data_IF_805805634745
#
_entry.id   IF_805805634745
#
_cell.length_a   1.000
_cell.length_b   1.000
_cell.length_c   1.000
_cell.angle_alpha   90.00
_cell.angle_beta   90.00
_cell.angle_gamma   90.00
#
_symmetry.space_group_name_H-M   'P 1'
#
loop_
_entity.id
_entity.type
_entity.pdbx_description
1 polymer ?
#
# COMPACT_ATOMS: atom_id res chain seq x y z
N UNK A 1 6.35 12.95 -22.27
CA UNK A 1 4.85 13.71 -21.41
C UNK A 1 4.63 13.31 -19.96
N UNK A 2 4.94 14.85 -19.50
CA UNK A 2 4.80 14.71 -18.04
C UNK A 2 3.79 14.04 -17.72
N UNK A 3 3.45 13.33 -16.73
CA UNK A 3 2.60 12.89 -15.68
C UNK A 3 1.88 13.56 -14.94
N UNK A 4 0.35 13.86 -15.11
CA UNK A 4 0.08 15.14 -14.32
C UNK A 4 -0.64 14.32 -13.23
N UNK A 5 -0.31 14.99 -12.53
CA UNK A 5 -0.85 13.96 -11.20
C UNK A 5 -1.93 14.62 -10.57
N UNK A 6 -2.61 14.03 -10.36
CA UNK A 6 -3.92 14.38 -8.87
C UNK A 6 -3.78 14.56 -7.37
N UNK A 7 -3.10 15.60 -6.67
CA UNK A 7 -3.53 15.86 -5.53
C UNK A 7 -4.89 15.76 -5.24
N UNK A 8 -4.51 14.77 -3.84
CA UNK A 8 -5.96 14.16 -3.36
C UNK A 8 -6.58 15.80 -2.45
N UNK A 9 -7.28 16.39 -2.81
CA UNK A 9 -8.26 17.44 -2.27
C UNK A 9 -9.42 16.67 -1.47
N UNK A 10 -9.04 16.09 -0.28
CA UNK A 10 -10.13 15.73 0.62
C UNK A 10 -11.31 16.00 0.86
N UNK A 11 -11.92 17.51 0.74
CA UNK A 11 -12.78 17.98 0.84
C UNK A 11 -13.76 17.90 0.05
N UNK A 12 -13.77 17.17 -1.24
CA UNK A 12 -13.85 16.54 -2.63
C UNK A 12 -14.29 15.46 -2.84
N UNK A 13 -14.00 14.59 -1.30
CA UNK A 13 -14.55 13.18 -0.61
C UNK A 13 -15.39 13.15 0.30
N UNK A 14 -15.99 13.87 0.89
CA UNK A 14 -16.64 13.97 1.77
C UNK A 14 -18.21 13.81 1.22
N UNK A 15 -18.40 12.41 1.97
CA UNK A 15 -20.19 11.80 1.74
C UNK A 15 -19.63 11.04 0.31
N UNK A 16 -18.64 10.42 -0.36
CA UNK A 16 -18.70 10.31 -1.26
C UNK A 16 -18.03 8.41 -1.06
N UNK A 17 -18.22 8.02 0.59
CA UNK A 17 -17.80 6.55 0.41
C UNK A 17 -19.02 5.62 0.56
N UNK A 18 -18.73 4.85 -0.29
CA UNK A 18 -19.99 3.88 -0.64
C UNK A 18 -19.76 2.48 -0.39
N UNK A 19 -20.75 2.00 0.80
CA UNK A 19 -20.71 0.82 1.58
C UNK A 19 -20.64 -0.67 0.64
N UNK A 20 -21.15 -0.43 -0.82
CA UNK A 20 -21.65 -1.11 -1.78
C UNK A 20 -20.93 -1.46 -2.41
N UNK A 21 -19.54 -0.92 -2.52
CA UNK A 21 -18.20 -1.08 -3.51
C UNK A 21 -17.64 -2.30 -3.41
N UNK A 22 -17.71 -2.33 -1.64
CA UNK A 22 -17.31 -3.83 -1.27
C UNK A 22 -17.76 -5.42 -2.08
N UNK A 23 -19.18 -5.36 -2.13
CA UNK A 23 -19.89 -6.64 -3.10
C UNK A 23 -19.71 -6.50 -4.71
N UNK A 24 -19.11 -4.83 -4.92
CA UNK A 24 -18.93 -4.95 -6.60
C UNK A 24 -17.52 -5.42 -6.75
N UNK A 25 -16.61 -4.79 -5.28
CA UNK A 25 -14.65 -5.29 -5.70
C UNK A 25 -15.00 -6.64 -5.51
N UNK A 26 -15.46 -7.38 -4.98
CA UNK A 26 -15.62 -8.82 -5.16
C UNK A 26 -16.03 -9.46 -6.08
N UNK A 27 -16.93 -8.98 -6.78
CA UNK A 27 -18.02 -9.70 -7.77
C UNK A 27 -17.47 -8.96 -8.45
N UNK A 28 -16.91 -7.90 -9.41
CA UNK A 28 -17.12 -7.28 -10.55
C UNK A 28 -16.16 -6.31 -10.59
N UNK A 29 -14.87 -6.44 -10.39
CA UNK A 29 -13.36 -5.16 -10.18
C UNK A 29 -13.92 -4.72 -11.12
N UNK A 30 -13.68 -5.02 -12.21
CA UNK A 30 -13.04 -4.69 -13.33
C UNK A 30 -14.28 -3.90 -13.65
N UNK A 31 -15.54 -3.36 -13.01
CA UNK A 31 -16.61 -2.29 -13.38
C UNK A 31 -16.34 -1.13 -12.82
N UNK A 32 -15.42 -1.39 -11.66
CA UNK A 32 -14.81 0.04 -10.88
C UNK A 32 -13.85 0.72 -11.44
N UNK A 33 -14.19 1.92 -11.76
CA UNK A 33 -13.38 2.94 -12.68
C UNK A 33 -12.19 3.20 -11.36
N UNK A 34 -10.82 3.89 -11.23
CA UNK A 34 -10.33 4.21 -10.61
C UNK A 34 -10.69 5.99 -9.78
N UNK A 35 -11.75 6.64 -10.43
CA UNK A 35 -12.28 7.92 -9.88
C UNK A 35 -13.40 7.53 -8.68
N UNK A 36 -13.89 6.27 -8.84
CA UNK A 36 -15.19 5.15 -8.17
C UNK A 36 -14.15 5.22 -6.91
N UNK A 37 -13.13 4.09 -7.16
CA UNK A 37 -12.11 4.03 -6.03
C UNK A 37 -11.78 5.06 -5.51
N UNK A 38 -11.17 5.92 -6.09
CA UNK A 38 -10.46 7.39 -5.47
C UNK A 38 -11.63 7.76 -4.45
N UNK A 39 -13.04 7.95 -4.79
CA UNK A 39 -14.17 8.50 -4.06
C UNK A 39 -14.47 7.78 -2.94
N UNK A 40 -14.76 6.41 -2.68
CA UNK A 40 -14.72 5.76 -1.73
C UNK A 40 -13.49 5.40 -0.89
N UNK A 41 -12.15 5.40 -1.07
CA UNK A 41 -10.99 5.16 -0.09
C UNK A 41 -11.10 6.19 0.15
N UNK A 42 -10.76 7.46 -0.09
CA UNK A 42 -10.87 8.93 0.34
C UNK A 42 -11.92 9.19 0.94
N UNK A 43 -12.92 9.06 0.64
CA UNK A 43 -14.35 9.43 1.30
C UNK A 43 -14.66 8.64 2.86
N UNK A 44 -14.11 7.58 2.87
CA UNK A 44 -14.16 6.81 3.88
C UNK A 44 -13.17 7.78 5.34
N UNK A 45 -12.52 8.45 4.97
CA UNK A 45 -12.21 9.40 5.77
C UNK A 45 -12.31 10.49 6.21
N UNK A 46 -13.52 10.36 6.10
CA UNK A 46 -15.09 10.79 6.77
C UNK A 46 -15.70 10.65 7.55
N UNK A 47 -15.65 8.86 7.40
CA UNK A 47 -16.46 8.17 8.31
C UNK A 47 -16.22 8.60 9.78
N UNK A 48 -16.85 8.13 10.70
CA UNK A 48 -16.76 7.12 12.28
C UNK A 48 -15.98 6.26 12.47
N UNK A 49 -15.80 5.40 11.60
CA UNK A 49 -15.00 3.94 11.80
C UNK A 49 -13.77 4.46 11.13
N UNK A 50 -13.70 5.63 10.57
CA UNK A 50 -12.02 6.08 10.54
C UNK A 50 -11.44 6.96 11.72
N UNK A 51 -12.30 7.53 12.12
CA UNK A 51 -11.97 8.36 13.31
C UNK A 51 -11.59 7.27 14.58
N UNK A 52 -12.29 6.40 14.54
CA UNK A 52 -11.98 5.36 15.47
C UNK A 52 -11.04 4.33 15.23
N UNK A 53 -10.11 4.51 14.12
CA UNK A 53 -9.20 3.71 13.76
C UNK A 53 -9.26 2.38 13.14
N UNK A 54 -10.94 2.01 12.59
CA UNK A 54 -10.98 1.14 11.96
C UNK A 54 -11.02 1.45 10.30
N UNK A 55 -10.05 0.22 9.67
CA UNK A 55 -9.66 0.21 8.48
C UNK A 55 -10.30 -1.22 7.82
N UNK A 56 -11.47 -0.96 6.98
CA UNK A 56 -12.34 -1.96 6.67
C UNK A 56 -11.14 -3.00 5.62
N UNK A 57 -11.66 -4.21 5.68
CA UNK A 57 -10.41 -4.93 5.08
C UNK A 57 -11.19 -4.37 3.34
N UNK A 58 -12.24 -4.46 2.45
CA UNK A 58 -12.15 -3.78 1.63
C UNK A 58 -11.18 -2.82 1.19
N UNK A 59 -10.71 -1.86 2.16
CA UNK A 59 -9.74 -0.84 1.72
C UNK A 59 -8.49 -0.97 1.89
N UNK A 60 -8.18 -2.05 3.04
CA UNK A 60 -7.07 -2.84 3.31
C UNK A 60 -6.03 -3.64 1.66
N UNK A 61 -5.08 -3.53 2.10
CA UNK A 61 -4.07 -4.54 1.27
C UNK A 61 -3.52 -5.48 1.58
N UNK A 62 -4.10 -5.99 2.97
CA UNK A 62 -3.61 -7.16 3.69
C UNK A 62 -3.36 -8.48 3.22
N UNK A 63 -2.38 -8.51 2.48
CA UNK A 63 -1.77 -10.27 2.37
C UNK A 63 -1.55 -11.05 3.34
N UNK A 64 -0.73 -10.10 4.46
CA UNK A 64 0.27 -10.89 5.55
C UNK A 64 -0.97 -11.68 6.97
N UNK A 65 -1.73 -11.71 6.89
CA UNK A 65 -2.83 -12.83 8.09
C UNK A 65 -2.78 -13.89 6.93
N UNK A 66 -3.13 -14.08 6.17
CA UNK A 66 -3.22 -15.56 5.94
C UNK A 66 -1.76 -16.40 5.84
N UNK A 67 -0.97 -15.68 5.38
CA UNK A 67 0.35 -16.22 4.87
C UNK A 67 1.32 -16.67 6.11
N UNK A 68 1.23 -15.78 7.30
CA UNK A 68 1.93 -15.91 8.67
C UNK A 68 0.93 -16.70 9.25
N UNK A 69 -0.26 -17.34 9.55
CA UNK A 69 -1.39 -17.95 9.95
C UNK A 69 -0.68 -19.56 9.33
N UNK A 70 -0.43 -19.55 7.95
CA UNK A 70 -0.13 -21.04 7.39
C UNK A 70 1.20 -21.19 8.19
N UNK A 71 2.28 -20.42 8.06
CA UNK A 71 3.58 -20.91 8.45
C UNK A 71 3.93 -20.88 9.77
N UNK A 72 3.42 -20.54 10.95
CA UNK A 72 3.31 -20.36 12.22
C UNK A 72 3.22 -22.14 12.44
N UNK A 73 2.58 -22.33 12.41
CA UNK A 73 2.22 -23.93 12.01
C UNK A 73 2.84 -25.11 12.04
N UNK A 74 4.40 -24.78 11.30
CA UNK A 74 5.60 -25.25 10.88
C UNK A 74 6.76 -25.51 11.90
N UNK A 75 6.02 -26.64 12.86
CA UNK A 75 7.31 -26.69 14.33
C UNK A 75 8.41 -27.99 13.95
N UNK A 76 8.53 -28.18 12.43
CA UNK A 76 9.63 -29.22 11.84
C UNK A 76 10.53 -28.05 11.21
N UNK A 77 11.79 -28.76 11.24
CA UNK A 77 13.36 -27.64 10.85
C UNK A 77 13.02 -28.06 9.29
N UNK A 78 12.76 -27.04 8.65
CA UNK A 78 12.51 -27.04 7.29
C UNK A 78 14.21 -27.60 6.80
N UNK A 79 14.72 -28.69 5.99
CA UNK A 79 15.92 -28.82 5.68
C UNK A 79 15.82 -27.78 4.39
N UNK A 80 16.54 -26.77 4.66
CA UNK A 80 16.13 -25.67 3.22
C UNK A 80 17.52 -26.51 2.27
N UNK A 81 17.31 -26.60 1.41
CA UNK A 81 18.28 -27.39 0.18
C UNK A 81 18.55 -25.68 -0.85
N UNK A 82 19.62 -25.20 -0.23
CA UNK A 82 20.08 -23.97 -0.48
C UNK A 82 20.68 -24.21 -1.97
N UNK A 83 20.88 -25.79 -2.26
CA UNK A 83 21.66 -25.48 -3.41
C UNK A 83 20.39 -25.99 -4.53
N UNK A 84 19.09 -26.26 -3.92
CA UNK A 84 17.90 -26.21 -5.30
C UNK A 84 17.80 -24.20 -5.28
N UNK A 85 17.67 -23.22 -4.12
CA UNK A 85 17.36 -22.28 -3.93
C UNK A 85 18.23 -21.34 -4.79
N UNK A 86 19.81 -21.80 -4.96
CA UNK A 86 20.78 -20.98 -5.14
C UNK A 86 20.72 -21.46 -7.02
N UNK A 87 19.76 -22.25 -7.51
CA UNK A 87 19.83 -22.56 -8.61
C UNK A 87 18.36 -22.47 -8.80
N UNK A 88 17.61 -21.82 -8.26
CA UNK A 88 16.60 -21.35 -8.84
C UNK A 88 16.88 -19.75 -8.74
N UNK A 89 17.22 -19.43 -8.15
CA UNK A 89 18.29 -17.71 -8.03
C UNK A 89 19.05 -17.26 -9.17
N UNK A 90 19.71 -18.01 -10.02
CA UNK A 90 20.54 -18.09 -11.03
C UNK A 90 19.72 -18.17 -12.21
N UNK A 91 18.60 -18.71 -12.28
CA UNK A 91 18.06 -18.70 -13.78
C UNK A 91 17.85 -16.88 -13.81
N UNK A 92 17.77 -16.08 -14.98
CA UNK A 92 17.45 -14.60 -15.08
C UNK A 92 15.79 -14.80 -15.13
N UNK A 93 15.56 -14.48 -14.27
CA UNK A 93 13.80 -13.25 -14.26
C UNK A 93 13.97 -12.77 -15.63
N UNK A 94 13.23 -13.23 -16.31
CA UNK A 94 13.41 -11.91 -17.60
C UNK A 94 13.04 -11.14 -17.32
N UNK A 95 13.64 -9.49 -17.23
CA UNK A 95 13.62 -8.08 -17.56
C UNK A 95 12.01 -8.25 -18.60
N UNK A 96 10.79 -8.86 -18.07
CA UNK A 96 9.86 -8.90 -18.69
C UNK A 96 8.57 -8.94 -17.32
N UNK A 97 8.31 -7.18 -17.46
CA UNK A 97 7.18 -6.88 -16.92
C UNK A 97 7.00 -7.50 -15.17
N UNK A 98 8.39 -7.52 -14.52
CA UNK A 98 7.47 -7.23 -12.67
C UNK A 98 6.99 -6.10 -12.52
N UNK A 99 5.52 -6.04 -12.98
CA UNK A 99 4.62 -5.40 -12.57
C UNK A 99 4.40 -5.38 -11.23
N UNK A 100 4.30 -4.23 -10.27
CA UNK A 100 4.26 -4.04 -9.05
C UNK A 100 3.07 -4.57 -8.53
N UNK A 101 1.87 -5.29 -9.55
CA UNK A 101 0.79 -5.60 -9.77
C UNK A 101 0.75 -7.52 -9.81
N UNK A 102 1.57 -7.60 -10.13
CA UNK A 102 2.06 -9.09 -10.02
C UNK A 102 1.91 -9.94 -8.70
N UNK A 103 0.79 -10.59 -8.64
CA UNK A 103 -0.02 -11.71 -7.52
C UNK A 103 -0.89 -10.64 -6.60
N UNK A 104 -1.53 -10.01 -7.17
CA UNK A 104 -2.44 -9.23 -6.30
C UNK A 104 -4.10 -9.63 -6.68
N UNK A 105 -5.06 -9.47 -5.65
CA UNK A 105 -6.00 -9.67 -6.40
C UNK A 105 -6.33 -7.96 -7.11
N UNK A 106 -7.54 -8.28 -7.35
CA UNK A 106 -8.29 -6.98 -8.14
C UNK A 106 -8.62 -6.08 -7.59
N UNK A 107 -9.44 -6.59 -6.65
CA UNK A 107 -9.42 -5.48 -5.50
C UNK A 107 -7.92 -4.41 -4.87
N UNK A 108 -7.23 -5.42 -4.34
CA UNK A 108 -5.68 -4.61 -3.75
C UNK A 108 -4.86 -3.83 -5.55
N UNK A 109 -5.17 -4.36 -6.46
CA UNK A 109 -4.90 -3.72 -8.23
C UNK A 109 -5.78 -2.19 -7.64
N UNK A 110 -6.98 -2.21 -7.90
CA UNK A 110 -8.09 -1.23 -7.70
C UNK A 110 -7.52 0.03 -6.63
N UNK A 111 -6.74 -0.41 -5.34
CA UNK A 111 -6.70 0.29 -4.12
C UNK A 111 -5.25 0.89 -4.61
N UNK A 112 -4.20 -0.20 -5.34
CA UNK A 112 -2.96 0.68 -5.60
C UNK A 112 -3.38 1.61 -6.58
N UNK A 113 -3.74 0.91 -7.82
CA UNK A 113 -4.12 2.37 -8.73
C UNK A 113 -4.72 3.60 -8.50
N UNK A 114 -5.50 3.68 -7.42
CA UNK A 114 -6.08 4.53 -7.02
C UNK A 114 -4.99 5.57 -6.04
N UNK A 115 -4.04 5.10 -5.17
CA UNK A 115 -2.91 5.90 -4.78
C UNK A 115 -2.04 6.35 -5.83
N UNK A 116 -1.08 5.82 -6.60
CA UNK A 116 -0.54 5.83 -8.11
C UNK A 116 -1.35 6.93 -8.92
N UNK A 117 -2.58 7.01 -8.79
CA UNK A 117 -2.98 8.71 -9.74
C UNK A 117 -2.72 9.67 -9.21
N UNK A 118 -2.55 9.55 -7.58
CA UNK A 118 -1.77 10.90 -6.62
C UNK A 118 -0.44 11.38 -7.17
N UNK A 119 0.28 10.47 -7.47
CA UNK A 119 1.94 11.02 -7.06
C UNK A 119 2.49 9.94 -8.02
N UNK A 120 3.86 9.80 -7.93
CA UNK A 120 4.98 8.74 -8.28
C UNK A 120 6.21 8.63 -6.79
N UNK A 121 5.55 9.38 -5.79
CA UNK A 121 6.33 9.13 -4.30
C UNK A 121 7.50 9.35 -4.61
N UNK A 122 8.22 10.20 -5.54
CA UNK A 122 9.76 10.89 -5.36
C UNK A 122 9.88 12.40 -4.70
N UNK A 123 9.39 12.83 -4.87
CA UNK A 123 9.04 14.07 -4.10
C UNK A 123 8.55 14.03 -2.80
N UNK A 124 8.41 15.42 -2.07
CA UNK A 124 7.64 15.53 -1.37
C UNK A 124 5.79 16.17 -2.16
N UNK A 125 5.75 16.94 -3.13
CA UNK A 125 5.38 17.45 -4.08
C UNK A 125 4.61 16.16 -4.51
N UNK A 126 4.98 15.20 -4.98
CA UNK A 126 4.03 13.98 -5.58
C UNK A 126 4.48 13.01 -4.78
N UNK A 127 4.16 13.15 -2.94
CA UNK A 127 4.20 12.05 -2.62
C UNK A 127 2.68 11.10 -2.92
N UNK A 128 2.84 9.61 -2.68
CA UNK A 128 1.59 8.86 -2.77
C UNK A 128 0.43 9.87 -1.61
N UNK A 129 -0.71 9.39 -1.93
CA UNK A 129 -1.73 9.81 -0.84
C UNK A 129 -2.05 8.73 -0.19
N UNK A 130 -2.09 8.10 0.45
CA UNK A 130 -2.57 6.94 1.64
C UNK A 130 -3.35 7.27 2.89
N UNK A 131 -4.56 6.59 3.26
CA UNK A 131 -5.20 7.36 4.05
C UNK A 131 -4.78 6.48 5.68
N UNK A 132 -3.95 5.91 5.69
CA UNK A 132 -3.48 5.30 6.85
C UNK A 132 -1.74 4.66 7.01
N UNK A 133 -1.12 4.89 8.03
CA UNK A 133 -0.02 4.39 7.95
C UNK A 133 0.71 2.51 7.95
N UNK A 134 -0.76 2.51 8.09
CA UNK A 134 -0.70 1.10 7.76
C UNK A 134 -0.57 0.55 5.96
N UNK A 135 -1.37 1.09 5.39
CA UNK A 135 -1.61 1.30 3.79
C UNK A 135 -0.12 1.67 3.15
N UNK A 136 0.24 2.53 4.07
CA UNK A 136 1.86 2.67 3.85
C UNK A 136 3.04 1.74 3.70
N UNK A 137 2.68 0.99 4.46
CA UNK A 137 3.51 -0.22 4.49
C UNK A 137 2.73 -1.30 3.78
N UNK A 138 2.04 -1.52 3.68
CA UNK A 138 1.41 -2.61 2.92
C UNK A 138 1.96 -2.19 1.08
N UNK A 139 1.51 -0.24 0.60
CA UNK A 139 2.26 -0.61 -0.61
C UNK A 139 3.89 -0.68 -0.50
N UNK A 140 4.68 -0.41 0.57
CA UNK A 140 6.11 -0.03 0.42
C UNK A 140 6.76 -1.59 0.16
N UNK A 141 6.00 -2.55 1.26
CA UNK A 141 6.15 -3.95 0.96
C UNK A 141 6.25 -4.21 -0.56
N UNK A 142 4.90 -4.24 -1.14
CA UNK A 142 5.36 -4.79 -2.54
C UNK A 142 6.30 -3.94 -3.54
N UNK A 143 6.77 -3.03 -3.14
CA UNK A 143 7.63 -1.68 -3.55
C UNK A 143 9.11 -2.67 -3.42
N UNK A 144 8.99 -2.80 -2.37
CA UNK A 144 10.45 -3.67 -1.44
C UNK A 144 10.71 -5.33 -2.05
N UNK A 145 9.39 -5.94 -1.98
CA UNK A 145 9.61 -6.93 -2.56
C UNK A 145 10.36 -7.16 -3.96
N UNK A 146 9.70 -6.41 -4.87
CA UNK A 146 10.17 -6.12 -6.47
C UNK A 146 11.10 -5.62 -6.85
N UNK A 147 11.64 -4.98 -5.92
CA UNK A 147 13.25 -3.99 -5.86
C UNK A 147 14.07 -4.51 -5.12
N UNK A 148 14.01 -5.38 -4.44
CA UNK A 148 15.16 -6.22 -3.39
C UNK A 148 15.95 -5.11 -2.37
N UNK A 149 14.62 -3.98 -2.27
CA UNK A 149 15.38 -2.98 -1.73
C UNK A 149 14.65 -2.98 0.24
N UNK A 150 15.61 -2.45 1.07
CA UNK A 150 15.09 -2.48 2.75
C UNK A 150 14.35 -1.12 2.77
N UNK A 151 14.05 -0.90 3.95
CA UNK A 151 14.04 0.37 4.31
C UNK A 151 14.84 0.67 5.72
N UNK A 152 15.58 1.62 5.93
CA UNK A 152 16.60 2.20 6.34
C UNK A 152 16.70 2.82 6.81
N UNK A 153 15.97 4.26 6.97
CA UNK A 153 15.06 5.52 7.63
C UNK A 153 13.56 6.14 7.34
N UNK A 154 12.67 5.98 8.21
CA UNK A 154 11.91 6.58 7.95
C UNK A 154 11.80 8.47 8.81
N UNK A 155 11.09 9.30 8.43
CA UNK A 155 10.94 10.69 9.11
C UNK A 155 9.78 10.92 8.53
N UNK A 156 8.91 11.38 9.69
CA UNK A 156 7.93 12.23 8.97
C UNK A 156 7.88 13.79 9.33
N UNK A 157 7.25 14.38 8.46
CA UNK A 157 7.33 16.10 8.54
C UNK A 157 6.14 16.85 7.21
N UNK A 158 5.61 17.57 8.71
CA UNK A 158 4.24 18.38 8.19
C UNK A 158 3.14 17.26 7.20
N UNK A 159 2.78 16.37 7.83
CA UNK A 159 2.10 15.00 7.15
C UNK A 159 2.62 14.30 5.90
N UNK A 160 3.95 14.40 5.64
CA UNK A 160 4.27 13.71 4.97
C UNK A 160 5.17 12.87 5.39
N UNK A 161 5.61 11.79 4.95
CA UNK A 161 6.30 10.45 5.36
C UNK A 161 7.22 10.50 4.24
N UNK A 162 8.68 10.30 4.41
CA UNK A 162 9.83 10.26 4.04
C UNK A 162 10.18 8.24 4.45
N UNK A 163 10.18 7.38 3.03
CA UNK A 163 10.90 6.06 3.62
C UNK A 163 12.33 6.31 3.14
N UNK A 164 13.08 5.65 3.07
CA UNK A 164 14.48 6.02 2.75
C UNK A 164 14.91 4.44 2.82
N UNK A 165 14.99 4.05 0.93
CA UNK A 165 15.10 2.66 1.05
C UNK A 165 16.33 2.28 0.46
N UNK A 166 17.32 1.13 0.83
CA UNK A 166 18.03 0.85 0.33
C UNK A 166 18.53 -0.64 -0.03
N UNK A 167 18.93 -0.91 -1.73
CA UNK A 167 19.62 -2.41 -2.26
C UNK A 167 20.97 -2.84 -1.36
N UNK A 168 20.87 -4.16 -1.89
CA UNK A 168 22.34 -5.01 -1.21
C UNK A 168 23.05 -4.61 -2.08
N UNK A 169 23.46 -3.59 -3.05
CA UNK A 169 24.51 -2.95 -3.88
C UNK A 169 24.58 -1.31 -3.45
N UNK A 170 23.77 -1.24 -2.82
CA UNK A 170 23.62 0.45 -1.74
C UNK A 170 23.34 1.58 -2.83
N UNK A 171 22.33 1.13 -3.33
CA UNK A 171 21.73 2.15 -4.04
C UNK A 171 20.39 2.51 -3.28
N UNK A 172 20.16 3.92 -3.10
CA UNK A 172 19.81 4.37 -1.94
C UNK A 172 18.51 5.35 -3.15
N UNK A 173 17.11 4.40 -2.36
CA UNK A 173 15.84 5.73 -3.05
C UNK A 173 15.31 5.58 -1.76
N UNK A 174 14.29 7.01 -2.35
CA UNK A 174 12.93 7.39 -1.33
C UNK A 174 11.63 7.56 -1.54
N UNK A 175 11.14 7.06 -0.64
CA UNK A 175 9.47 7.17 -1.11
C UNK A 175 8.46 8.24 -0.03
N UNK A 176 8.12 8.64 -0.83
CA UNK A 176 7.55 9.88 -0.03
C UNK A 176 5.71 9.43 -0.19
N UNK A 177 5.22 9.40 1.21
CA UNK A 177 3.60 9.48 1.49
C UNK A 177 2.80 10.74 1.95
N UNK A 178 1.80 10.73 2.08
CA UNK A 178 1.11 11.63 2.19
C UNK A 178 -0.05 11.33 3.41
N UNK A 179 0.40 11.14 4.62
CA UNK A 179 -0.45 10.94 5.67
C UNK A 179 -1.12 12.24 6.22
N UNK A 180 -1.39 13.10 5.93
CA UNK A 180 -1.86 14.63 6.41
C UNK A 180 -3.50 14.04 7.14
N UNK A 181 -3.87 13.24 6.48
CA UNK A 181 -5.45 13.57 6.84
C UNK A 181 -5.72 12.47 8.11
N UNK A 182 -4.24 11.64 8.28
CA UNK A 182 -4.45 10.76 9.51
C UNK A 182 -4.34 11.47 10.86
N UNK A 183 -3.35 12.81 10.45
CA UNK A 183 -3.03 13.78 11.38
C UNK A 183 -3.82 15.00 11.68
N UNK A 184 -4.73 15.29 10.99
CA UNK A 184 -5.97 15.54 10.47
C UNK A 184 -7.00 15.10 11.56
N UNK A 185 -7.97 14.31 11.19
CA UNK A 185 -8.57 13.49 12.14
C UNK A 185 -7.90 12.62 13.31
N UNK A 186 -6.86 12.69 13.40
CA UNK A 186 -5.86 12.06 14.89
C UNK A 186 -5.95 10.97 15.02
N UNK A 187 -5.35 10.07 15.70
CA UNK A 187 -4.96 8.84 15.69
C UNK A 187 -5.90 8.46 17.34
N UNK A 188 -6.45 7.45 17.48
CA UNK A 188 -7.34 7.03 18.41
C UNK A 188 -6.47 6.78 19.62
N UNK A 189 -6.89 7.55 20.70
CA UNK A 189 -6.42 7.06 22.17
C UNK A 189 -6.36 5.69 22.63
N UNK A 190 -5.50 4.66 22.31
CA UNK A 190 -5.75 3.19 22.81
C UNK A 190 -5.96 3.64 24.42
N UNK A 191 -7.38 3.58 24.92
CA UNK A 191 -7.33 3.21 26.45
C UNK A 191 -5.90 1.92 26.70
N UNK A 192 -5.51 2.58 27.21
CA UNK A 192 -4.08 1.28 28.11
C UNK A 192 -5.40 0.37 28.40
N UNK A 193 -5.52 -1.19 28.18
CA UNK A 193 -6.26 -1.80 29.48
C UNK A 193 -5.52 -2.36 30.47
#
# INVERSE_FOLDING_TARGET
MEKQFNKVNYSEYEGKYDELIKERMEKEPESIDIETMRANLYGYTFTKEYADGEIPDELSMDYWEEYHFENDLIDEPIEIDLDSMLHEMEQPLGKEDLSPYFDVSPQEELILKAIDSTGDGKTPETALCVIDVHQEYEYLERVIRYSGMRLIKQSVRNGIDCLELKDIDGYEEKVFFDISRRFEVGYPIRAEK
#
